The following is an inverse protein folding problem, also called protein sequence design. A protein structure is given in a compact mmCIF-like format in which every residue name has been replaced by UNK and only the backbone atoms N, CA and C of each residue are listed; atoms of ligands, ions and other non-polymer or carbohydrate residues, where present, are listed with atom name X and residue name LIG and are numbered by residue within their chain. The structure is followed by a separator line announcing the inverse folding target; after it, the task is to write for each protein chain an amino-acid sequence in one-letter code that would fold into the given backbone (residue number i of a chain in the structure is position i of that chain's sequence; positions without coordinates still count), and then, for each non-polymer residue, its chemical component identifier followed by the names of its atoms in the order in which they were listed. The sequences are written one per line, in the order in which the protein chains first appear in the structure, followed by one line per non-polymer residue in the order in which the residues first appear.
data_IF_404821876860
#
_entry.id   IF_404821876860
#
_cell.length_a   1.000
_cell.length_b   1.000
_cell.length_c   1.000
_cell.angle_alpha   90.00
_cell.angle_beta   90.00
_cell.angle_gamma   90.00
#
_symmetry.space_group_name_H-M   'P 1'
#
loop_
_entity.id
_entity.type
_entity.pdbx_description
1 polymer ?
#
# COMPACT_ATOMS: atom_id res chain seq x y z
N UNK A 1 15.81 8.57 9.97
CA UNK A 1 16.12 7.86 8.85
C UNK A 1 17.37 6.79 8.95
N UNK A 2 18.01 6.37 9.91
CA UNK A 2 18.43 5.25 9.82
C UNK A 2 17.54 3.91 10.81
N UNK A 3 16.44 3.80 10.73
CA UNK A 3 15.51 2.79 11.28
C UNK A 3 15.17 2.38 9.99
N UNK A 4 14.78 2.96 8.51
CA UNK A 4 14.28 2.30 7.31
C UNK A 4 15.18 1.58 6.85
N UNK A 5 16.96 2.34 6.84
CA UNK A 5 18.01 1.52 6.29
C UNK A 5 17.90 0.11 6.69
N UNK A 6 17.98 -0.06 8.34
CA UNK A 6 17.92 -1.32 9.02
C UNK A 6 17.34 -2.04 8.28
N UNK A 7 16.08 -1.72 8.75
CA UNK A 7 14.72 -2.60 8.25
C UNK A 7 14.97 -2.74 6.71
N UNK A 8 15.18 -1.78 5.46
CA UNK A 8 15.89 -2.57 4.59
C UNK A 8 17.15 -3.81 4.90
N UNK A 9 18.11 -3.49 5.23
CA UNK A 9 19.49 -4.25 5.54
C UNK A 9 18.59 -5.86 5.67
N UNK A 10 17.56 -5.87 7.13
CA UNK A 10 17.16 -6.96 7.42
C UNK A 10 15.99 -7.70 6.79
N UNK A 11 15.36 -6.96 5.46
CA UNK A 11 14.35 -7.65 4.51
C UNK A 11 15.31 -8.33 3.56
N UNK A 12 16.40 -7.16 2.75
CA UNK A 12 16.71 -7.99 1.99
C UNK A 12 18.01 -8.99 2.65
N UNK A 13 18.65 -9.63 3.64
CA UNK A 13 19.25 -10.51 4.15
C UNK A 13 17.92 -11.50 4.44
N UNK A 14 17.01 -11.56 4.73
CA UNK A 14 16.02 -12.17 4.93
C UNK A 14 15.53 -12.99 3.29
N UNK A 15 15.52 -12.24 2.12
CA UNK A 15 15.34 -12.92 1.17
C UNK A 15 16.66 -13.51 0.08
N UNK A 16 17.72 -13.01 0.53
CA UNK A 16 19.17 -13.78 0.45
C UNK A 16 19.26 -14.70 1.24
N UNK A 17 18.76 -15.08 2.34
CA UNK A 17 18.80 -16.25 3.02
C UNK A 17 17.85 -17.50 2.52
N UNK A 18 16.79 -17.06 2.21
CA UNK A 18 15.37 -17.58 1.91
C UNK A 18 15.00 -17.59 0.66
N UNK A 19 15.79 -18.31 -0.55
CA UNK A 19 15.51 -17.97 -1.75
C UNK A 19 14.23 -18.16 -2.32
N UNK A 20 13.52 -18.66 -2.16
CA UNK A 20 11.63 -19.30 -1.98
C UNK A 20 11.15 -17.98 -2.03
N UNK A 21 11.37 -17.16 -1.24
CA UNK A 21 10.68 -15.48 -0.97
C UNK A 21 10.69 -15.04 -2.09
N UNK A 22 11.63 -15.16 -3.04
CA UNK A 22 11.48 -14.10 -4.38
C UNK A 22 10.25 -14.46 -5.65
N UNK A 23 9.21 -15.84 -5.07
CA UNK A 23 8.65 -16.64 -5.99
C UNK A 23 7.03 -16.63 -5.03
N UNK A 24 7.28 -16.37 -3.59
CA UNK A 24 6.09 -16.33 -2.69
C UNK A 24 5.94 -15.23 -2.01
N UNK A 25 6.86 -14.34 -1.91
CA UNK A 25 6.48 -13.22 -0.78
C UNK A 25 5.96 -11.73 -1.47
N UNK A 26 5.58 -10.90 -1.24
CA UNK A 26 5.27 -9.60 -1.97
C UNK A 26 5.76 -8.44 0.03
N UNK A 27 6.75 -7.84 -0.42
CA UNK A 27 6.83 -7.03 0.41
C UNK A 27 5.96 -5.49 0.45
N UNK A 28 5.16 -5.20 1.44
CA UNK A 28 4.27 -4.11 0.83
C UNK A 28 4.73 -2.95 2.35
N UNK A 29 4.16 -1.69 1.77
CA UNK A 29 4.11 -0.77 2.97
C UNK A 29 3.72 0.51 2.65
N UNK A 30 3.65 1.53 3.88
CA UNK A 30 2.66 3.05 3.48
C UNK A 30 3.54 3.72 3.42
N UNK A 31 5.29 3.35 3.38
CA UNK A 31 6.06 4.43 3.21
C UNK A 31 6.97 4.32 1.92
N UNK A 32 6.68 5.21 0.73
CA UNK A 32 6.96 4.89 -0.48
C UNK A 32 8.99 4.63 -0.56
N UNK A 33 9.16 5.47 0.28
CA UNK A 33 10.56 5.53 0.58
C UNK A 33 11.43 4.75 0.95
N UNK A 34 10.52 3.66 1.74
CA UNK A 34 11.42 2.43 2.24
C UNK A 34 11.33 1.41 0.74
N UNK A 35 10.31 1.58 0.15
CA UNK A 35 9.71 0.79 -0.99
C UNK A 35 10.77 0.69 -1.84
N UNK A 36 11.59 2.56 -2.36
CA UNK A 36 12.37 2.82 -3.26
C UNK A 36 13.79 2.05 -2.59
N UNK A 37 14.23 2.36 -1.64
CA UNK A 37 15.17 1.72 -1.06
C UNK A 37 15.91 0.16 -1.24
N UNK A 38 14.50 -0.31 -0.93
CA UNK A 38 14.41 -2.00 -1.16
C UNK A 38 14.82 -2.62 -1.99
N UNK A 39 13.63 -1.67 -3.19
CA UNK A 39 14.25 -2.06 -4.97
C UNK A 39 15.34 -1.88 -5.16
N UNK A 40 15.71 -0.85 -5.20
CA UNK A 40 17.75 -0.19 -5.09
C UNK A 40 18.54 -1.36 -4.58
N UNK A 41 18.52 -2.05 -3.44
CA UNK A 41 19.32 -2.85 -3.04
C UNK A 41 19.23 -4.33 -3.98
N UNK A 42 17.38 -4.78 -3.66
CA UNK A 42 17.80 -5.90 -4.60
C UNK A 42 16.05 -5.54 -5.22
N UNK A 43 16.32 -5.37 -7.10
CA UNK A 43 14.89 -5.04 -7.63
C UNK A 43 14.30 -6.84 -7.91
N UNK A 44 14.81 -7.75 -7.48
CA UNK A 44 14.31 -9.17 -7.81
C UNK A 44 12.77 -8.90 -6.66
N UNK A 45 12.54 -8.43 -5.32
CA UNK A 45 12.08 -8.61 -4.57
C UNK A 45 10.69 -7.98 -5.06
N UNK A 46 9.41 -8.81 -5.48
CA UNK A 46 8.15 -8.24 -5.40
C UNK A 46 7.63 -6.85 -4.60
N UNK A 47 7.25 -5.81 -4.82
CA UNK A 47 6.95 -4.86 -4.04
C UNK A 47 5.60 -4.43 -4.16
N UNK A 48 5.19 -3.91 -3.03
CA UNK A 48 3.59 -3.31 -3.21
C UNK A 48 3.49 -1.66 -2.33
N UNK A 49 3.26 -0.57 -2.97
CA UNK A 49 2.65 0.25 -2.12
C UNK A 49 1.42 -0.03 -1.49
N UNK A 50 1.41 0.65 0.17
CA UNK A 50 -0.35 0.39 0.22
C UNK A 50 -0.51 1.82 0.90
N UNK A 51 -1.90 1.96 0.51
CA UNK A 51 -2.65 3.29 0.78
C UNK A 51 -3.93 2.60 1.52
N UNK A 52 -4.23 3.92 2.28
CA UNK A 52 -5.16 4.69 2.50
C UNK A 52 -6.11 5.61 2.78
N UNK A 53 -7.07 6.38 2.61
CA UNK A 53 -7.13 7.78 2.87
C UNK A 53 -7.01 8.36 4.33
N UNK A 54 -6.92 9.49 3.89
CA UNK A 54 -6.18 9.81 5.35
C UNK A 54 -5.49 9.45 6.43
N UNK A 55 -4.13 8.97 5.48
CA UNK A 55 -3.37 8.18 5.98
C UNK A 55 -2.29 9.01 7.54
N UNK A 56 -2.05 10.42 6.82
CA UNK A 56 -1.23 10.90 7.34
C UNK A 56 -2.06 12.18 8.87
N UNK A 57 -3.63 12.45 8.86
CA UNK A 57 -4.59 12.95 9.40
C UNK A 57 -5.18 12.03 10.55
N UNK A 58 -4.99 10.96 10.32
CA UNK A 58 -5.78 10.03 11.16
C UNK A 58 -5.29 8.88 11.46
N UNK A 59 -5.38 8.30 12.79
CA UNK A 59 -4.65 6.99 13.52
C UNK A 59 -5.39 5.98 12.53
N UNK A 60 -6.08 5.84 12.57
CA UNK A 60 -7.00 4.36 12.09
C UNK A 60 -8.94 5.35 11.31
N UNK A 61 -8.97 4.54 10.05
CA UNK A 61 -10.20 4.85 9.45
C UNK A 61 -11.42 4.42 10.16
N UNK A 62 -11.83 3.45 11.37
CA UNK A 62 -13.27 3.08 11.75
C UNK A 62 -13.34 4.00 13.01
N UNK A 63 -12.20 4.58 13.67
CA UNK A 63 -12.75 5.51 15.03
C UNK A 63 -12.36 6.88 14.14
N UNK A 64 -11.95 7.49 13.39
CA UNK A 64 -11.64 8.56 12.67
C UNK A 64 -10.68 9.45 13.56
N UNK A 65 -10.30 8.64 14.18
CA UNK A 65 -8.97 9.80 15.68
C UNK A 65 -8.00 10.37 14.82
N UNK A 66 -8.17 11.85 15.35
CA UNK A 66 -7.23 12.80 14.93
C UNK A 66 -5.36 12.13 15.15
N UNK A 67 -4.65 12.55 14.56
CA UNK A 67 -3.07 11.64 14.78
C UNK A 67 -2.55 13.29 15.74
N UNK A 68 -2.76 14.33 15.50
CA UNK A 68 -2.49 15.38 15.87
C UNK A 68 -3.52 15.73 16.70
N UNK A 69 -3.34 16.06 18.13
CA UNK A 69 -3.94 17.36 19.10
C UNK A 69 -4.01 18.65 18.99
N UNK A 70 -3.12 18.97 18.16
CA UNK A 70 -3.09 20.31 17.60
C UNK A 70 -3.74 20.88 16.20
N UNK A 71 -4.74 21.89 16.28
CA UNK A 71 -5.38 21.88 14.92
C UNK A 71 -4.30 22.33 13.99
N UNK A 72 -3.11 23.19 14.10
CA UNK A 72 -2.61 23.51 12.95
C UNK A 72 -1.80 22.31 12.17
N UNK A 73 -1.75 21.28 13.03
CA UNK A 73 -0.82 20.35 12.85
C UNK A 73 -2.13 19.13 11.93
N UNK A 74 -2.70 19.25 12.71
CA UNK A 74 -4.11 18.61 12.34
C UNK A 74 -4.69 19.15 10.30
N UNK A 75 -4.20 20.32 10.19
CA UNK A 75 -4.70 21.55 8.97
C UNK A 75 -3.81 21.11 8.25
N UNK A 76 -2.82 20.83 8.49
CA UNK A 76 -1.32 20.58 7.75
C UNK A 76 -1.76 18.98 7.23
N UNK A 77 -1.62 17.90 8.34
CA UNK A 77 -1.83 16.74 8.02
C UNK A 77 -2.88 16.49 6.53
N UNK A 78 -3.96 17.22 7.41
CA UNK A 78 -5.13 16.98 5.97
C UNK A 78 -4.23 17.80 4.83
N UNK A 79 -4.13 18.55 4.38
CA UNK A 79 -3.50 19.06 3.07
C UNK A 79 -2.02 18.17 2.79
N UNK A 80 -1.44 17.56 3.57
CA UNK A 80 -0.62 16.43 3.37
C UNK A 80 -1.37 15.11 2.72
N UNK A 81 -2.67 14.55 3.39
CA UNK A 81 -3.28 13.14 2.54
C UNK A 81 -3.45 13.65 1.25
N UNK A 82 -4.03 15.35 1.04
CA UNK A 82 -4.45 15.15 -0.61
C UNK A 82 -2.84 15.19 -1.30
N UNK A 83 -1.71 15.85 -0.95
CA UNK A 83 -0.63 15.82 -1.22
C UNK A 83 -0.20 14.51 -1.25
N UNK A 84 -0.40 13.51 -0.59
CA UNK A 84 -0.03 12.40 -0.87
C UNK A 84 -0.92 11.45 -1.13
N UNK A 85 -2.13 11.62 -1.58
CA UNK A 85 -3.62 10.90 -2.46
C UNK A 85 -2.64 11.60 -4.39
N UNK A 86 -2.68 12.09 -4.36
CA UNK A 86 -1.92 13.10 -5.40
C UNK A 86 -0.73 12.64 -5.96
N UNK A 87 0.21 12.55 -5.04
CA UNK A 87 1.76 11.88 -5.18
C UNK A 87 1.85 10.03 -5.69
N UNK A 88 0.56 9.40 -4.70
CA UNK A 88 0.61 8.30 -4.83
C UNK A 88 0.16 8.03 -6.17
N UNK A 89 -1.25 8.39 -6.60
CA UNK A 89 -1.75 7.94 -7.93
C UNK A 89 -1.13 8.54 -9.35
N UNK A 90 0.06 9.76 -9.40
CA UNK A 90 0.65 10.06 -9.87
C UNK A 90 2.48 9.61 -10.66
N UNK A 91 2.93 9.63 -9.66
CA UNK A 91 4.30 9.83 -9.44
C UNK A 91 4.93 8.38 -8.58
N UNK A 92 4.58 8.49 -7.30
CA UNK A 92 5.31 7.34 -6.72
C UNK A 92 5.45 6.24 -7.05
N UNK A 93 4.33 5.27 -7.78
CA UNK A 93 4.01 3.84 -8.01
C UNK A 93 5.48 4.20 -9.18
N UNK A 94 5.80 4.74 -9.90
CA UNK A 94 6.62 4.16 -10.85
C UNK A 94 8.14 4.98 -10.48
N UNK A 95 7.79 5.90 -9.61
CA UNK A 95 9.62 5.96 -8.91
C UNK A 95 10.09 5.23 -8.30
N UNK A 96 9.19 4.18 -7.38
CA UNK A 96 9.74 3.41 -6.48
C UNK A 96 9.52 2.32 -7.11
N UNK A 97 8.95 1.68 -8.10
CA UNK A 97 8.91 0.71 -9.47
C UNK A 97 8.45 -0.24 -8.63
N UNK A 98 7.34 -0.05 -7.58
CA UNK A 98 6.61 -0.70 -7.54
C UNK A 98 5.40 -2.12 -7.89
N UNK A 99 5.44 -3.21 -8.01
CA UNK A 99 4.58 -3.97 -8.64
C UNK A 99 3.43 -4.03 -8.89
N UNK A 100 2.86 -3.78 -7.72
CA UNK A 100 1.50 -3.92 -7.13
C UNK A 100 0.87 -2.46 -5.88
N UNK A 101 -0.20 -2.39 -6.00
CA UNK A 101 -0.86 -1.53 -5.07
C UNK A 101 -1.45 -2.24 -3.78
N UNK A 102 -1.45 -1.90 -2.89
CA UNK A 102 -2.57 -2.31 -1.93
C UNK A 102 -3.41 -1.36 -1.03
N UNK A 103 -4.42 -1.46 -1.58
CA UNK A 103 -5.45 -0.32 -1.44
C UNK A 103 -6.24 -0.55 -0.52
N UNK A 104 -6.77 0.38 -0.04
CA UNK A 104 -7.98 0.13 1.45
C UNK A 104 -9.11 -0.20 0.10
N UNK A 105 -10.15 -1.12 0.68
CA UNK A 105 -11.56 -1.56 0.62
C UNK A 105 -12.57 -0.79 -0.36
N UNK A 106 -12.71 0.48 0.63
CA UNK A 106 -14.04 1.33 0.39
C UNK A 106 -13.26 2.36 -0.58
N UNK A 107 -11.80 2.48 -1.44
CA UNK A 107 -11.06 3.23 -2.26
C UNK A 107 -11.66 2.83 -3.44
N UNK A 108 -11.79 1.35 -3.59
CA UNK A 108 -11.69 0.77 -4.68
C UNK A 108 -13.08 0.73 -6.07
N UNK A 109 -12.82 1.15 -6.89
CA UNK A 109 -14.09 1.24 -7.82
C UNK A 109 -13.42 0.61 -9.20
N UNK A 110 -14.11 0.30 -9.90
CA UNK A 110 -13.91 -0.52 -11.65
C UNK A 110 -13.18 0.23 -12.09
N UNK A 111 -13.49 1.40 -12.24
CA UNK A 111 -12.72 2.35 -13.06
C UNK A 111 -11.32 2.93 -12.45
N UNK A 112 -11.32 2.98 -11.28
CA UNK A 112 -9.73 2.81 -10.49
C UNK A 112 -9.29 1.75 -10.77
N UNK A 113 -9.51 0.31 -10.19
CA UNK A 113 -8.31 -0.77 -11.00
C UNK A 113 -8.40 -0.70 -12.41
N UNK A 114 -9.25 -0.33 -13.38
CA UNK A 114 -8.80 -0.21 -14.73
C UNK A 114 -7.46 0.84 -14.56
N UNK A 115 -7.60 1.91 -14.33
CA UNK A 115 -6.54 2.84 -14.10
C UNK A 115 -5.47 1.80 -13.95
N UNK A 116 -5.37 1.28 -12.99
CA UNK A 116 -4.04 0.48 -12.25
C UNK A 116 -3.48 -0.49 -13.40
N UNK A 117 -4.72 -0.93 -13.99
CA UNK A 117 -4.31 -2.10 -14.65
C UNK A 117 -3.90 -1.96 -16.01
N UNK A 118 -4.21 -0.59 -16.52
CA UNK A 118 -3.58 0.08 -17.79
C UNK A 118 -2.26 0.63 -17.88
N UNK A 119 -1.88 0.64 -16.51
CA UNK A 119 -0.13 0.70 -15.68
C UNK A 119 0.51 -0.40 -15.68
N UNK A 120 0.07 -1.24 -15.75
CA UNK A 120 0.59 -2.60 -15.77
C UNK A 120 0.84 -3.07 -13.93
N UNK A 121 0.13 -2.47 -12.91
CA UNK A 121 0.32 -2.20 -12.03
C UNK A 121 -1.13 -3.26 -11.14
N UNK A 122 -0.65 -4.69 -10.47
CA UNK A 122 -1.54 -5.39 -10.17
C UNK A 122 -2.11 -4.25 -8.53
N UNK A 123 -3.80 -4.23 -9.12
CA UNK A 123 -4.55 -3.65 -7.49
C UNK A 123 -4.47 -5.13 -6.29
N UNK A 124 -4.62 -4.69 -5.04
CA UNK A 124 -4.84 -5.94 -4.27
C UNK A 124 -5.01 -5.06 -3.08
N UNK A 125 -6.50 -5.57 -2.63
CA UNK A 125 -7.16 -5.39 -1.59
C UNK A 125 -7.24 -5.32 -0.41
N UNK A 126 -7.41 -4.79 0.52
CA UNK A 126 -7.61 -4.97 1.99
C UNK A 126 -8.47 -3.56 2.97
N UNK A 127 -8.88 -4.23 4.24
CA UNK A 127 -9.57 -5.73 4.51
C UNK A 127 -10.62 -5.95 4.36
N UNK A 128 -10.97 -6.65 3.08
CA UNK A 128 -12.28 -6.57 3.55
C UNK A 128 -12.92 -7.97 4.20
N UNK A 129 -13.72 -7.88 5.07
CA UNK A 129 -14.56 -8.67 5.98
C UNK A 129 -15.66 -9.43 6.19
N UNK A 130 -16.30 -8.23 5.37
CA UNK A 130 -17.94 -8.65 4.83
C UNK A 130 -17.87 -10.02 3.60
N UNK A 131 -18.67 -10.56 3.38
CA UNK A 131 -18.80 -11.89 2.61
C UNK A 131 -19.24 -11.34 1.16
N UNK A 132 -19.92 -10.04 1.27
CA UNK A 132 -20.39 -9.62 -0.15
C UNK A 132 -19.30 -8.36 -0.59
N UNK A 133 -18.21 -8.15 0.54
CA UNK A 133 -17.46 -6.69 0.00
C UNK A 133 -16.58 -7.82 -0.74
N UNK A 134 -16.18 -9.01 -0.10
CA UNK A 134 -15.15 -10.11 -0.63
C UNK A 134 -15.77 -10.48 -2.15
N UNK A 135 -16.81 -11.02 -2.21
CA UNK A 135 -17.53 -11.39 -3.45
C UNK A 135 -17.74 -10.50 -4.53
N UNK A 136 -18.10 -8.91 -4.49
CA UNK A 136 -18.00 -8.19 -4.94
C UNK A 136 -16.19 -7.75 -5.63
N UNK A 137 -15.34 -7.44 -4.87
CA UNK A 137 -13.72 -7.59 -5.23
C UNK A 137 -13.50 -8.56 -5.87
N UNK A 138 -14.02 -10.01 -5.49
CA UNK A 138 -13.61 -11.12 -6.53
C UNK A 138 -13.96 -11.14 -7.76
N UNK A 139 -15.66 -11.03 -7.87
CA UNK A 139 -16.17 -11.00 -8.87
C UNK A 139 -16.59 -10.58 -9.95
N UNK A 140 -16.58 -9.11 -9.20
CA UNK A 140 -16.92 -7.71 -9.90
C UNK A 140 -15.75 -7.29 -10.12
N UNK A 141 -15.24 -6.83 -9.35
CA UNK A 141 -13.84 -6.06 -9.70
C UNK A 141 -12.31 -6.75 -10.48
N UNK A 142 -12.51 -8.05 -10.17
CA UNK A 142 -11.59 -9.30 -10.39
C UNK A 142 -10.02 -8.94 -9.77
N UNK A 143 -10.15 -8.37 -8.27
CA UNK A 143 -9.13 -7.98 -7.53
C UNK A 143 -9.20 -9.03 -6.17
N UNK A 144 -7.76 -8.91 -6.41
CA UNK A 144 -7.09 -9.87 -4.92
C UNK A 144 -7.48 -9.46 -4.14
N UNK A 145 -7.68 -10.04 -2.45
CA UNK A 145 -7.82 -9.17 -1.18
C UNK A 145 -6.93 -9.79 -0.12
N UNK A 146 -6.82 -9.30 0.71
CA UNK A 146 -6.28 -9.71 2.20
C UNK A 146 -7.12 -9.42 3.30
N UNK A 147 -7.49 -10.52 4.03
CA UNK A 147 -8.74 -10.33 4.93
C UNK A 147 -8.44 -11.15 6.33
N UNK A 148 -9.27 -10.68 7.40
CA UNK A 148 -9.05 -11.62 8.32
C UNK A 148 -9.93 -12.56 8.79
N UNK A 149 -10.74 -13.07 8.04
CA UNK A 149 -12.27 -13.40 7.87
C UNK A 149 -11.90 -14.70 6.76
N UNK A 150 -12.36 -15.99 6.83
CA UNK A 150 -12.07 -17.19 5.69
C UNK A 150 -13.70 -17.14 4.87
N UNK A 151 -14.72 -16.40 5.71
CA UNK A 151 -16.11 -16.51 4.81
C UNK A 151 -16.48 -15.21 4.03
#
# INVERSE_FOLDING_TARGET
MLGALKAVAIVSEMFSKHKELYKQAIVASFYPSFIYQLRRVDPNIVTALTFRPKFISLTDIPNGKPRFDSIWKNKLALVGDVALEWAFHNVLWYMTGASAVLIHKDYLSAEYVRMWRKRNIQVIAWTPNHRLEKEYLRKVLNVTYITDTLL
#
